data_IF_710069849009
#
_entry.id   IF_710069849009
#
_cell.length_a   1.000
_cell.length_b   1.000
_cell.length_c   1.000
_cell.angle_alpha   90.00
_cell.angle_beta   90.00
_cell.angle_gamma   90.00
#
_symmetry.space_group_name_H-M   'P 1'
#
loop_
_entity.id
_entity.type
_entity.pdbx_description
1 polymer ?
#
# COMPACT_ATOMS: atom_id res chain seq x y z
N UNK A 1 -20.07 22.34 14.16
CA UNK A 1 -19.74 20.94 13.92
C UNK A 1 -18.23 21.45 12.96
N UNK A 2 -17.09 21.40 13.40
CA UNK A 2 -15.29 21.81 12.81
C UNK A 2 -15.48 20.67 12.20
N UNK A 3 -16.52 20.29 10.89
CA UNK A 3 -15.21 19.28 10.15
C UNK A 3 -14.10 20.41 9.50
N UNK A 4 -12.67 19.77 9.70
CA UNK A 4 -11.59 20.20 9.86
C UNK A 4 -11.59 20.88 8.10
N UNK A 5 -11.38 22.29 7.99
CA UNK A 5 -10.47 22.48 6.94
C UNK A 5 -8.88 21.22 6.09
N UNK A 6 -8.19 21.44 7.55
CA UNK A 6 -7.68 20.52 6.96
C UNK A 6 -7.54 18.69 6.63
N UNK A 7 -8.99 18.35 6.04
CA UNK A 7 -9.18 17.04 5.86
C UNK A 7 -9.24 17.19 4.35
N UNK A 8 -9.83 18.16 3.77
CA UNK A 8 -10.51 18.62 2.93
C UNK A 8 -9.53 18.15 1.53
N UNK A 9 -7.82 18.62 1.95
CA UNK A 9 -6.74 18.81 0.62
C UNK A 9 -6.17 16.99 0.83
N UNK A 10 -6.61 16.43 1.75
CA UNK A 10 -6.17 14.74 1.78
C UNK A 10 -7.08 14.28 1.32
N UNK A 11 -8.61 14.16 1.20
CA UNK A 11 -9.29 13.97 0.19
C UNK A 11 -9.64 14.31 -0.62
N UNK A 12 -9.31 15.53 -1.69
CA UNK A 12 -9.04 16.09 -2.75
C UNK A 12 -8.07 14.97 -3.83
N UNK A 13 -6.85 14.81 -2.88
CA UNK A 13 -5.69 13.90 -2.69
C UNK A 13 -6.29 11.97 -3.22
N UNK A 14 -6.90 11.85 -2.40
CA UNK A 14 -6.99 10.52 -2.60
C UNK A 14 -8.61 10.33 -3.71
N UNK A 15 -9.03 11.38 -3.85
CA UNK A 15 -9.79 11.43 -5.07
C UNK A 15 -9.28 11.19 -6.52
N UNK A 16 -8.11 12.14 -6.82
CA UNK A 16 -7.38 12.45 -7.76
C UNK A 16 -6.70 11.21 -7.74
N UNK A 17 -6.16 9.95 -6.23
CA UNK A 17 -5.40 8.77 -6.77
C UNK A 17 -6.23 7.72 -7.40
N UNK A 18 -7.35 7.83 -6.61
CA UNK A 18 -8.36 7.02 -7.40
C UNK A 18 -9.31 7.00 -8.89
N UNK A 19 -8.68 8.36 -9.35
CA UNK A 19 -8.92 8.52 -10.94
C UNK A 19 -7.33 8.47 -11.43
N UNK A 20 -5.92 8.02 -10.79
CA UNK A 20 -4.98 7.39 -11.45
C UNK A 20 -4.72 6.06 -11.65
N UNK A 21 -5.66 5.30 -10.56
CA UNK A 21 -5.29 3.95 -10.65
C UNK A 21 -5.97 3.23 -11.70
N UNK A 22 -6.38 2.93 -12.45
CA UNK A 22 -7.25 1.97 -13.26
C UNK A 22 -6.28 2.53 -14.45
N UNK A 23 -5.67 3.11 -14.67
CA UNK A 23 -4.51 3.73 -16.33
C UNK A 23 -3.16 2.62 -15.56
N UNK A 24 -2.84 2.79 -14.19
CA UNK A 24 -1.85 2.73 -13.71
C UNK A 24 -1.56 1.18 -13.28
N UNK A 25 -3.01 0.36 -12.90
CA UNK A 25 -3.02 -1.41 -12.71
C UNK A 25 -2.78 -1.72 -13.84
N UNK A 26 -3.13 -0.78 -15.76
CA UNK A 26 -3.13 -1.99 -16.74
C UNK A 26 -2.18 -2.03 -17.35
N UNK A 27 -0.97 -1.81 -16.74
CA UNK A 27 0.71 -1.78 -17.64
C UNK A 27 1.10 -0.64 -17.01
N UNK A 28 1.25 -0.07 -16.23
CA UNK A 28 2.00 1.02 -16.09
C UNK A 28 3.67 0.73 -16.62
N UNK A 29 4.00 1.45 -17.37
CA UNK A 29 5.84 1.46 -17.48
C UNK A 29 6.36 2.07 -16.82
N UNK A 30 7.76 2.16 -16.38
CA UNK A 30 8.13 2.28 -15.24
C UNK A 30 8.33 4.22 -15.60
N UNK A 31 7.49 5.11 -14.46
CA UNK A 31 7.08 6.60 -14.50
C UNK A 31 6.00 7.12 -14.88
N UNK A 32 5.15 5.96 -14.97
CA UNK A 32 3.34 6.10 -15.24
C UNK A 32 2.60 6.05 -13.69
N UNK A 33 3.36 5.39 -12.86
CA UNK A 33 2.84 4.99 -11.51
C UNK A 33 2.32 6.14 -10.58
N UNK A 34 0.78 6.12 -10.51
CA UNK A 34 0.91 7.48 -9.55
C UNK A 34 1.50 7.51 -8.25
N UNK A 35 1.62 8.81 -7.74
CA UNK A 35 2.29 8.77 -6.02
C UNK A 35 0.98 8.58 -4.91
N UNK A 36 1.72 7.69 -4.18
CA UNK A 36 1.37 6.95 -3.25
C UNK A 36 0.76 8.18 -2.23
N UNK A 37 0.06 8.19 -1.09
CA UNK A 37 -0.40 8.84 -0.19
C UNK A 37 0.24 8.40 1.15
N UNK A 38 0.58 9.42 1.89
CA UNK A 38 1.02 8.85 3.86
C UNK A 38 0.21 9.94 4.49
N UNK A 39 -0.84 9.30 4.91
CA UNK A 39 -2.08 9.87 5.97
C UNK A 39 -1.19 9.63 7.15
N UNK A 40 -1.00 11.41 7.86
CA UNK A 40 -0.46 11.21 9.01
C UNK A 40 -0.96 12.94 9.82
N UNK A 41 -1.06 12.64 11.43
CA UNK A 41 -1.65 13.58 11.90
C UNK A 41 -1.87 12.43 13.52
N UNK A 42 -2.45 13.84 14.47
CA UNK A 42 -3.16 12.96 15.76
C UNK A 42 -3.60 11.58 15.91
N UNK A 43 -3.96 10.87 17.42
CA UNK A 43 -4.89 9.70 17.39
C UNK A 43 -6.45 10.51 17.41
N UNK A 44 -7.21 9.70 17.00
CA UNK A 44 -8.56 10.89 16.59
C UNK A 44 -8.80 11.55 15.23
N UNK A 45 -7.46 11.75 14.93
CA UNK A 45 -7.81 12.60 13.14
C UNK A 45 -9.00 12.27 12.44
N UNK A 46 -9.26 11.00 12.24
CA UNK A 46 -10.02 10.13 11.36
C UNK A 46 -9.30 9.63 10.07
N UNK A 47 -7.98 9.51 10.44
CA UNK A 47 -7.01 8.47 9.52
C UNK A 47 -7.21 7.33 9.11
N UNK A 48 -7.75 6.36 10.00
CA UNK A 48 -8.17 4.94 9.54
C UNK A 48 -9.61 5.03 8.89
N UNK A 49 -10.72 6.14 9.47
CA UNK A 49 -11.47 6.54 8.33
C UNK A 49 -11.41 6.68 7.20
N UNK A 50 -10.95 7.76 6.85
CA UNK A 50 -10.08 7.69 5.32
C UNK A 50 -9.96 6.93 4.54
N UNK A 51 -8.99 6.15 5.55
CA UNK A 51 -8.24 4.55 4.57
C UNK A 51 -9.47 3.56 4.13
N UNK A 52 -10.21 3.38 5.16
CA UNK A 52 -11.62 2.87 4.87
C UNK A 52 -12.46 3.18 3.94
N UNK A 53 -12.63 4.57 3.97
CA UNK A 53 -13.53 4.66 2.77
C UNK A 53 -12.64 4.93 1.11
N UNK A 54 -11.64 5.55 1.56
CA UNK A 54 -10.86 5.28 0.32
C UNK A 54 -10.76 3.76 -0.62
N UNK A 55 -10.09 2.71 0.57
CA UNK A 55 -10.45 0.88 0.13
C UNK A 55 -11.49 0.55 -0.56
N UNK A 56 -13.00 1.18 -0.04
CA UNK A 56 -13.81 0.78 -0.23
C UNK A 56 -14.34 1.57 -1.73
N UNK A 57 -14.22 2.51 -1.91
CA UNK A 57 -13.78 3.08 -3.37
C UNK A 57 -13.30 2.28 -4.39
N UNK A 58 -12.07 1.74 -3.89
CA UNK A 58 -10.98 0.91 -4.91
C UNK A 58 -11.78 -0.20 -5.49
N UNK A 59 -12.14 -0.88 -4.44
CA UNK A 59 -13.10 -2.32 -4.30
C UNK A 59 -13.74 -1.88 -5.10
N UNK A 60 -15.06 -1.00 -5.15
CA UNK A 60 -15.96 -0.46 -5.94
C UNK A 60 -16.11 -0.08 -7.79
N UNK A 61 -14.36 0.36 -7.36
CA UNK A 61 -13.63 0.21 -8.95
C UNK A 61 -13.41 -0.89 -9.47
N UNK A 62 -13.16 -1.91 -8.65
CA UNK A 62 -13.22 -3.10 -9.37
C UNK A 62 -11.44 -3.48 -9.50
N UNK A 63 -10.91 -2.53 -8.71
CA UNK A 63 -9.36 -2.62 -8.41
C UNK A 63 -8.95 -3.43 -7.90
N UNK A 64 -7.69 -4.63 -7.73
CA UNK A 64 -7.37 -5.53 -6.92
C UNK A 64 -6.29 -4.59 -5.67
N UNK A 65 -6.81 -4.41 -4.85
CA UNK A 65 -6.49 -4.17 -3.60
C UNK A 65 -6.15 -4.97 -2.09
N UNK A 66 -4.96 -4.63 -2.02
CA UNK A 66 -4.82 -5.32 -0.15
C UNK A 66 -4.87 -4.48 0.98
N UNK A 67 -5.32 -4.60 1.87
CA UNK A 67 -5.16 -3.96 3.22
C UNK A 67 -4.85 -4.87 3.91
N UNK A 68 -3.60 -3.86 4.98
CA UNK A 68 -3.04 -5.09 5.91
C UNK A 68 -1.99 -3.84 6.85
N UNK A 69 -2.56 -4.81 7.95
CA UNK A 69 -1.48 -3.71 9.06
C UNK A 69 0.23 -4.08 8.70
N UNK A 70 0.84 -2.87 8.84
CA UNK A 70 2.43 -2.84 7.97
C UNK A 70 3.38 -4.00 8.34
N UNK A 71 3.16 -4.22 9.80
CA UNK A 71 3.99 -5.41 10.43
C UNK A 71 3.52 -6.97 9.81
N UNK A 72 2.70 -7.29 9.60
CA UNK A 72 1.78 -7.96 9.15
C UNK A 72 2.34 -8.64 7.65
N UNK A 73 2.23 -7.27 7.08
CA UNK A 73 2.52 -7.30 5.62
C UNK A 73 4.24 -7.50 5.56
N UNK A 74 4.86 -7.00 6.65
CA UNK A 74 6.66 -7.50 6.38
C UNK A 74 6.52 -8.69 6.80
N UNK A 75 6.14 -9.63 7.84
CA UNK A 75 6.08 -11.22 7.78
C UNK A 75 5.80 -11.58 6.89
N UNK A 76 4.78 -11.47 6.10
CA UNK A 76 3.94 -12.57 5.17
C UNK A 76 4.69 -12.50 4.06
N UNK A 77 5.86 -11.29 3.55
CA UNK A 77 7.22 -10.84 2.55
C UNK A 77 7.89 -11.76 2.94
N UNK A 78 8.57 -11.82 4.61
CA UNK A 78 9.65 -12.62 4.47
C UNK A 78 9.40 -13.88 4.49
N UNK A 79 8.14 -14.56 4.92
CA UNK A 79 7.76 -15.98 4.50
C UNK A 79 7.53 -16.25 3.14
N UNK A 80 7.42 -15.74 2.78
CA UNK A 80 7.30 -15.86 0.77
C UNK A 80 8.67 -16.00 0.44
N UNK A 81 9.89 -14.62 0.85
CA UNK A 81 11.51 -14.86 0.33
C UNK A 81 11.89 -15.94 0.72
N UNK A 82 12.01 -16.49 2.34
CA UNK A 82 12.50 -17.39 2.72
C UNK A 82 11.66 -18.80 1.88
N UNK A 83 10.59 -18.99 1.37
CA UNK A 83 10.04 -20.00 0.65
C UNK A 83 10.31 -20.19 -0.69
N UNK A 84 10.74 -19.17 -1.45
CA UNK A 84 11.58 -19.04 -2.39
C UNK A 84 12.92 -19.48 -2.28
N UNK A 85 13.61 -18.87 -1.57
CA UNK A 85 15.35 -19.26 -1.47
C UNK A 85 14.88 -20.41 -0.66
N UNK A 86 14.70 -21.43 -0.59
CA UNK A 86 14.42 -22.46 -0.09
C UNK A 86 13.86 -23.67 -1.34
N UNK A 87 12.93 -23.00 -2.02
CA UNK A 87 12.58 -24.12 -3.32
C UNK A 87 13.70 -23.81 -4.29
N UNK A 88 13.95 -22.46 -4.84
CA UNK A 88 14.53 -22.29 -6.05
C UNK A 88 15.62 -21.80 -5.19
N UNK A 89 17.42 -22.74 -5.23
CA UNK A 89 18.34 -22.59 -4.74
C UNK A 89 18.98 -21.59 -5.94
N UNK A 90 19.21 -20.74 -5.61
CA UNK A 90 20.65 -19.44 -5.90
C UNK A 90 20.13 -18.50 -6.68
N UNK A 91 18.24 -18.06 -6.73
CA UNK A 91 18.03 -16.88 -6.96
C UNK A 91 19.08 -15.64 -6.74
N UNK A 92 18.99 -15.15 -7.74
CA UNK A 92 19.96 -13.28 -7.69
C UNK A 92 19.45 -12.84 -7.02
N UNK A 93 17.93 -12.48 -7.26
CA UNK A 93 16.86 -11.37 -6.49
C UNK A 93 15.49 -12.34 -6.29
N UNK A 94 15.51 -12.93 -5.09
CA UNK A 94 14.48 -13.30 -4.43
C UNK A 94 13.05 -12.22 -4.55
N UNK A 95 13.68 -11.49 -3.62
CA UNK A 95 12.62 -10.23 -3.36
C UNK A 95 11.98 -9.64 -4.63
N UNK A 96 13.01 -9.37 -5.85
CA UNK A 96 12.18 -9.19 -6.85
C UNK A 96 10.67 -9.97 -7.46
N UNK A 97 10.79 -11.40 -7.28
CA UNK A 97 10.20 -12.23 -7.62
C UNK A 97 8.96 -12.26 -6.33
N UNK A 98 9.04 -12.38 -5.28
CA UNK A 98 8.05 -11.79 -4.10
C UNK A 98 7.36 -10.66 -4.34
N UNK A 99 8.23 -10.02 -4.79
CA UNK A 99 7.51 -8.29 -5.48
C UNK A 99 6.17 -8.52 -6.51
N UNK A 100 7.02 -8.81 -7.70
CA UNK A 100 6.27 -9.68 -9.20
C UNK A 100 5.18 -10.24 -8.57
N UNK A 101 4.97 -10.62 -7.30
CA UNK A 101 4.03 -11.87 -7.19
C UNK A 101 2.85 -11.13 -6.49
N UNK A 102 3.44 -10.52 -5.24
CA UNK A 102 2.42 -9.10 -5.01
C UNK A 102 1.67 -7.65 -6.11
N UNK A 103 2.80 -7.72 -6.72
CA UNK A 103 1.71 -6.22 -8.00
C UNK A 103 1.12 -7.02 -9.07
N UNK A 104 1.10 -8.71 -8.97
CA UNK A 104 0.33 -9.12 -9.98
C UNK A 104 -1.16 -9.57 -8.97
N UNK A 105 -0.91 -9.48 -7.57
CA UNK A 105 -2.50 -10.07 -6.99
C UNK A 105 -2.64 -9.05 -6.45
N UNK A 106 -2.14 -7.71 -5.63
CA UNK A 106 -2.96 -6.51 -5.11
C UNK A 106 -1.57 -5.48 -5.61
N UNK A 107 -1.84 -4.60 -6.85
CA UNK A 107 -1.45 -3.35 -7.47
C UNK A 107 -1.14 -2.54 -6.60
N UNK A 108 -2.76 -2.30 -5.76
CA UNK A 108 -2.54 -1.41 -4.74
C UNK A 108 -2.52 -1.64 -2.97
N UNK A 109 -1.87 -1.49 -2.49
CA UNK A 109 -0.99 -1.76 -0.87
C UNK A 109 -1.91 -0.73 -0.19
N UNK A 110 -2.73 -0.99 0.56
CA UNK A 110 -2.85 0.09 2.11
C UNK A 110 -2.69 -0.40 3.22
N UNK A 111 -1.51 0.67 3.53
CA UNK A 111 -1.19 -0.04 5.01
C UNK A 111 -2.08 0.69 6.08
N UNK A 112 -2.43 -0.06 7.32
CA UNK A 112 -2.85 0.47 8.30
C UNK A 112 -1.63 0.32 9.29
N UNK A 113 -1.92 1.42 10.60
CA UNK A 113 -1.38 1.44 11.88
C UNK A 113 0.69 1.60 11.59
N UNK A 114 1.16 2.25 10.29
CA UNK A 114 2.25 2.20 9.67
C UNK A 114 2.97 3.30 11.52
N UNK A 115 3.58 2.42 12.63
CA UNK A 115 4.27 2.28 13.65
C UNK A 115 6.17 2.71 13.39
N UNK A 116 6.19 3.56 12.72
CA UNK A 116 7.96 3.77 12.47
C UNK A 116 8.51 3.57 14.47
N UNK A 117 8.24 2.40 14.90
CA UNK A 117 9.11 2.54 15.97
C UNK A 117 10.48 2.10 16.27
N UNK A 118 11.14 2.09 15.20
CA UNK A 118 12.58 2.35 15.10
C UNK A 118 13.26 2.09 13.52
N UNK A 119 14.00 3.47 13.30
CA UNK A 119 15.09 3.29 12.41
C UNK A 119 15.64 1.82 12.16
N UNK A 120 15.79 0.63 12.77
CA UNK A 120 16.09 -0.59 12.81
C UNK A 120 14.93 -1.96 11.70
N UNK A 121 14.00 -1.25 11.65
CA UNK A 121 13.26 -2.12 10.30
C UNK A 121 13.73 -2.54 8.90
N UNK A 122 14.71 -0.69 8.81
CA UNK A 122 14.83 -0.83 7.77
C UNK A 122 16.08 -1.06 7.03
N UNK A 123 16.61 -2.58 7.79
CA UNK A 123 17.83 -3.21 7.44
C UNK A 123 18.03 -4.59 7.72
N UNK A 124 16.80 -5.45 7.66
CA UNK A 124 16.78 -6.86 7.52
C UNK A 124 16.34 -7.21 5.75
#
# INVERSE_FOLDING_TARGET
CRHSEAQVPCLERLERLLAELPAATAGAARGTAPRGIYIYGDPGAGKTMMMDMFHELVQEAGLPSRRAHFHDFMLDMNRDLHRIRKAVGGVQDPLALVAQGFVRTSPLLCFDECHVLNVGDALL
#
